data_IF_152721113053
#
_entry.id   IF_152721113053
#
_cell.length_a   1.000
_cell.length_b   1.000
_cell.length_c   1.000
_cell.angle_alpha   90.00
_cell.angle_beta   90.00
_cell.angle_gamma   90.00
#
_symmetry.space_group_name_H-M   'P 1'
#
loop_
_entity.id
_entity.type
_entity.pdbx_description
1 polymer ?
#
# COMPACT_ATOMS: atom_id res chain seq x y z
N UNK A 1 36.64 14.90 -22.35
CA UNK A 1 36.01 13.88 -21.31
C UNK A 1 34.25 14.21 -21.99
N UNK A 2 33.66 13.20 -22.74
CA UNK A 2 32.73 12.99 -23.65
C UNK A 2 31.60 13.56 -22.43
N UNK A 3 30.59 14.37 -22.81
CA UNK A 3 29.25 14.76 -22.56
C UNK A 3 28.30 13.76 -23.11
N UNK A 4 28.38 12.44 -22.80
CA UNK A 4 26.95 11.66 -23.23
C UNK A 4 25.91 11.64 -22.49
N UNK A 5 25.15 12.62 -23.13
CA UNK A 5 23.91 12.70 -22.27
C UNK A 5 23.44 11.29 -21.41
N UNK A 6 22.87 11.31 -20.70
CA UNK A 6 22.40 9.64 -20.23
C UNK A 6 21.28 8.80 -21.27
N UNK A 7 21.53 7.47 -21.52
CA UNK A 7 20.87 6.82 -21.92
C UNK A 7 19.23 7.21 -21.91
N UNK A 8 18.70 7.88 -23.11
CA UNK A 8 17.11 8.08 -23.26
C UNK A 8 16.33 6.28 -22.78
N UNK A 9 15.83 6.27 -21.51
CA UNK A 9 15.10 5.25 -21.76
C UNK A 9 14.12 4.79 -22.92
N UNK A 10 14.12 3.97 -23.75
CA UNK A 10 13.63 3.57 -25.10
C UNK A 10 11.97 3.76 -24.36
N UNK A 11 11.17 3.80 -24.28
CA UNK A 11 9.52 4.06 -23.78
C UNK A 11 9.15 2.17 -24.23
N UNK A 12 9.40 1.66 -23.37
CA UNK A 12 9.15 0.81 -23.19
C UNK A 12 7.09 0.28 -23.57
N UNK A 13 7.12 0.01 -25.01
CA UNK A 13 5.73 -0.33 -25.78
C UNK A 13 5.26 -1.42 -24.83
N UNK A 14 3.75 -1.08 -24.96
CA UNK A 14 2.82 -1.78 -24.58
C UNK A 14 2.23 -2.64 -25.97
N UNK A 15 2.51 -3.74 -25.41
CA UNK A 15 1.89 -4.65 -26.38
C UNK A 15 0.63 -5.49 -25.98
N UNK A 16 -0.83 -5.44 -27.02
CA UNK A 16 -1.54 -6.01 -27.03
C UNK A 16 -2.02 -6.96 -27.71
N UNK A 17 -2.95 -8.00 -26.91
CA UNK A 17 -2.97 -9.46 -27.33
C UNK A 17 -4.59 -9.85 -27.30
N UNK A 18 -5.55 -10.43 -28.46
CA UNK A 18 -6.50 -10.66 -28.50
C UNK A 18 -7.00 -11.89 -28.30
N UNK A 19 -7.75 -12.35 -27.43
CA UNK A 19 -7.81 -13.55 -27.16
C UNK A 19 -8.70 -14.33 -28.48
N UNK A 20 -8.76 -15.21 -29.22
CA UNK A 20 -9.31 -15.49 -30.42
C UNK A 20 -10.34 -17.27 -29.71
N UNK A 21 -11.33 -16.99 -29.61
CA UNK A 21 -11.79 -18.37 -28.99
C UNK A 21 -12.62 -19.49 -30.03
N UNK A 22 -12.35 -19.12 -31.44
CA UNK A 22 -12.35 -20.32 -32.04
C UNK A 22 -10.94 -21.28 -32.38
N UNK A 23 -9.64 -20.38 -32.25
CA UNK A 23 -8.48 -20.93 -32.10
C UNK A 23 -8.10 -21.33 -30.44
N UNK A 24 -8.78 -20.77 -29.60
CA UNK A 24 -8.37 -20.37 -28.13
C UNK A 24 -6.78 -20.37 -28.22
N UNK A 25 -6.47 -18.89 -28.86
CA UNK A 25 -5.39 -18.71 -28.24
C UNK A 25 -5.34 -16.85 -28.45
N UNK A 26 -3.92 -16.26 -27.97
CA UNK A 26 -3.73 -15.03 -28.01
C UNK A 26 -3.33 -14.87 -29.56
N UNK A 27 -3.92 -13.49 -30.20
CA UNK A 27 -3.31 -13.06 -31.41
C UNK A 27 -2.73 -11.55 -30.75
N UNK A 28 -1.36 -11.37 -31.48
CA UNK A 28 -0.81 -10.09 -31.03
C UNK A 28 -1.74 -9.13 -32.15
N UNK A 29 -2.40 -7.82 -31.48
CA UNK A 29 -2.68 -6.48 -32.01
C UNK A 29 -0.93 -6.21 -32.76
N UNK A 30 -1.60 -5.70 -33.85
CA UNK A 30 -0.78 -4.98 -34.61
C UNK A 30 -1.45 -3.50 -34.42
N UNK A 31 -1.09 -2.82 -33.75
CA UNK A 31 -1.27 -1.06 -33.41
C UNK A 31 -0.69 0.53 -33.57
N UNK A 32 -1.33 1.01 -34.85
CA UNK A 32 -0.91 2.13 -34.73
C UNK A 32 -0.53 3.44 -33.88
N UNK A 33 0.86 4.03 -34.29
CA UNK A 33 1.27 4.53 -32.76
C UNK A 33 0.19 5.74 -31.99
N UNK A 34 -0.87 6.07 -32.89
CA UNK A 34 -1.27 7.02 -32.30
C UNK A 34 -3.02 6.74 -31.80
N UNK A 35 -3.11 5.21 -31.71
CA UNK A 35 -4.36 4.57 -30.82
C UNK A 35 -4.12 4.84 -29.23
N UNK A 36 -4.91 4.99 -28.85
CA UNK A 36 -5.41 5.07 -27.29
C UNK A 36 -5.56 3.80 -27.04
N UNK A 37 -5.21 3.22 -26.31
CA UNK A 37 -5.45 1.70 -25.48
C UNK A 37 -6.87 1.50 -24.70
N UNK A 38 -7.33 2.84 -24.51
CA UNK A 38 -9.07 2.38 -23.89
C UNK A 38 -9.80 2.47 -25.14
N UNK A 39 -9.13 2.71 -26.02
CA UNK A 39 -10.32 2.70 -27.33
C UNK A 39 -10.63 1.20 -27.61
N UNK A 40 -9.64 0.06 -27.27
CA UNK A 40 -9.65 -0.99 -27.29
C UNK A 40 -10.57 -1.83 -26.97
N UNK A 41 -10.92 -1.63 -25.68
CA UNK A 41 -11.56 -1.61 -24.46
C UNK A 41 -13.13 -2.11 -25.04
N UNK A 42 -13.46 -3.61 -25.13
CA UNK A 42 -14.80 -3.79 -25.85
C UNK A 42 -15.20 -5.05 -25.19
N UNK A 43 -16.62 -5.18 -24.81
CA UNK A 43 -17.59 -5.80 -24.07
C UNK A 43 -17.23 -7.31 -24.49
N UNK A 44 -17.05 -7.53 -25.81
CA UNK A 44 -17.11 -8.24 -26.39
C UNK A 44 -15.84 -9.22 -26.35
N UNK A 45 -14.71 -8.67 -25.93
CA UNK A 45 -13.10 -9.00 -25.91
C UNK A 45 -12.42 -9.83 -24.56
N UNK A 46 -11.53 -10.31 -24.51
CA UNK A 46 -10.72 -10.54 -23.80
C UNK A 46 -9.40 -9.90 -24.43
N UNK A 47 -8.73 -9.36 -23.79
CA UNK A 47 -7.91 -8.28 -24.30
C UNK A 47 -6.52 -8.57 -23.44
N UNK A 48 -4.72 -8.80 -23.43
CA UNK A 48 -4.52 -8.92 -22.81
C UNK A 48 -3.29 -7.58 -23.00
N UNK A 49 -2.52 -6.99 -22.17
CA UNK A 49 -1.96 -6.08 -22.22
C UNK A 49 -0.25 -6.12 -21.45
N UNK A 50 0.95 -6.36 -22.17
CA UNK A 50 1.93 -6.60 -21.26
C UNK A 50 2.49 -5.00 -21.41
N UNK A 51 2.48 -4.98 -19.93
CA UNK A 51 3.46 -3.67 -19.15
C UNK A 51 4.69 -3.87 -18.85
N UNK A 52 5.77 -3.46 -19.77
CA UNK A 52 6.94 -3.46 -19.13
C UNK A 52 7.40 -2.66 -18.04
N UNK A 53 6.73 -1.78 -18.18
CA UNK A 53 6.69 -0.47 -16.66
C UNK A 53 6.49 -1.02 -15.75
N UNK A 54 5.47 -1.85 -15.57
CA UNK A 54 5.02 -2.31 -14.00
C UNK A 54 5.00 -3.38 -14.14
N UNK A 55 6.06 -4.53 -14.88
CA UNK A 55 6.46 -5.85 -14.52
C UNK A 55 5.11 -6.32 -14.56
N UNK A 56 4.18 -6.38 -15.31
CA UNK A 56 2.36 -6.53 -15.16
C UNK A 56 2.26 -7.12 -16.56
N UNK A 57 1.15 -8.29 -16.75
CA UNK A 57 -0.02 -8.67 -17.59
C UNK A 57 -1.11 -8.48 -17.32
N UNK A 58 -1.95 -7.46 -17.84
CA UNK A 58 -3.42 -7.15 -17.67
C UNK A 58 -4.21 -8.44 -18.48
N UNK A 59 -5.31 -8.91 -17.98
CA UNK A 59 -6.33 -9.66 -18.91
C UNK A 59 -7.32 -8.74 -18.83
N UNK A 60 -8.03 -7.76 -19.41
CA UNK A 60 -8.88 -7.44 -19.44
C UNK A 60 -10.11 -8.45 -20.45
N UNK A 61 -11.31 -8.37 -19.22
CA UNK A 61 -12.68 -9.35 -19.63
C UNK A 61 -13.71 -8.33 -19.85
N UNK A 62 -14.27 -8.41 -20.66
CA UNK A 62 -15.47 -7.40 -21.04
C UNK A 62 -16.68 -8.36 -20.68
N UNK A 63 -17.87 -7.79 -20.45
CA UNK A 63 -18.73 -7.94 -19.69
C UNK A 63 -19.55 -9.32 -20.65
N UNK A 64 -20.05 -9.20 -21.81
CA UNK A 64 -20.55 -9.92 -22.51
C UNK A 64 -19.29 -11.91 -22.73
N UNK A 65 -17.98 -11.70 -22.45
CA UNK A 65 -17.71 -13.07 -22.78
C UNK A 65 -17.89 -13.83 -21.93
N UNK A 66 -17.64 -14.76 -22.54
CA UNK A 66 -18.29 -16.03 -21.54
C UNK A 66 -17.54 -16.92 -20.37
N UNK A 67 -17.79 -17.52 -19.43
CA UNK A 67 -16.78 -17.88 -17.98
C UNK A 67 -16.03 -18.95 -18.86
N UNK A 68 -16.27 -19.79 -20.02
CA UNK A 68 -15.28 -20.73 -20.76
C UNK A 68 -14.12 -19.85 -21.44
N UNK A 69 -14.44 -18.73 -22.01
CA UNK A 69 -13.26 -17.90 -22.55
C UNK A 69 -12.83 -17.41 -21.41
N UNK A 70 -13.04 -16.83 -19.89
CA UNK A 70 -12.20 -16.18 -19.09
C UNK A 70 -11.32 -17.39 -18.38
N UNK A 71 -11.33 -18.68 -18.47
CA UNK A 71 -11.23 -20.19 -17.65
C UNK A 71 -9.95 -20.38 -19.29
N UNK A 72 -10.22 -20.48 -20.42
CA UNK A 72 -9.29 -20.75 -21.20
C UNK A 72 -8.02 -19.62 -21.05
N UNK A 73 -8.34 -18.41 -21.60
CA UNK A 73 -7.70 -17.05 -21.75
C UNK A 73 -6.80 -17.01 -20.23
N UNK A 74 -7.27 -17.19 -19.15
CA UNK A 74 -6.11 -17.20 -18.22
C UNK A 74 -5.55 -18.14 -17.81
N UNK A 75 -6.02 -19.55 -18.31
CA UNK A 75 -4.45 -20.63 -18.34
C UNK A 75 -3.71 -20.58 -19.75
N UNK A 76 -3.94 -20.00 -20.68
CA UNK A 76 -3.00 -19.54 -21.74
C UNK A 76 -2.14 -18.46 -21.30
N UNK A 77 -2.63 -17.47 -20.48
CA UNK A 77 -1.91 -16.25 -20.16
C UNK A 77 -0.23 -16.28 -19.99
N UNK A 78 -0.20 -17.54 -18.82
CA UNK A 78 1.43 -17.72 -18.64
C UNK A 78 2.33 -17.86 -19.83
N UNK A 79 2.23 -18.93 -20.82
CA UNK A 79 2.94 -18.95 -22.06
C UNK A 79 2.94 -17.54 -22.52
N UNK A 80 2.70 -16.45 -22.29
CA UNK A 80 2.73 -15.38 -22.91
C UNK A 80 3.66 -14.56 -22.20
N UNK A 81 3.07 -14.45 -21.40
CA UNK A 81 4.63 -13.73 -19.59
C UNK A 81 5.47 -14.07 -19.41
N UNK A 82 5.93 -15.96 -20.14
CA UNK A 82 7.33 -16.05 -19.85
C UNK A 82 7.70 -16.28 -20.68
N UNK A 83 7.28 -15.89 -22.01
CA UNK A 83 8.14 -14.89 -23.58
C UNK A 83 8.79 -13.53 -22.89
N UNK A 84 8.12 -12.72 -22.10
CA UNK A 84 8.64 -11.66 -22.16
C UNK A 84 9.13 -11.54 -20.26
N UNK A 85 9.13 -11.73 -19.50
CA UNK A 85 9.81 -12.48 -18.33
C UNK A 85 8.71 -13.08 -17.24
N UNK A 86 9.21 -14.04 -16.66
CA UNK A 86 8.82 -14.59 -15.55
C UNK A 86 8.41 -13.80 -14.26
N UNK A 87 9.19 -12.74 -14.14
CA UNK A 87 8.44 -11.75 -13.31
C UNK A 87 7.80 -11.05 -13.44
N UNK A 88 6.59 -10.99 -14.36
CA UNK A 88 5.13 -10.14 -14.83
C UNK A 88 4.13 -10.93 -14.14
N UNK A 89 3.60 -10.26 -13.20
CA UNK A 89 2.38 -10.08 -12.44
C UNK A 89 1.41 -10.58 -13.59
N UNK A 90 0.33 -11.53 -13.24
CA UNK A 90 -0.63 -11.84 -14.18
C UNK A 90 -1.52 -10.97 -13.57
N UNK A 91 -2.49 -10.18 -13.75
CA UNK A 91 -3.91 -9.64 -13.37
C UNK A 91 -4.85 -9.12 -14.25
N UNK A 92 -5.61 -10.16 -13.40
CA UNK A 92 -7.21 -9.82 -14.65
C UNK A 92 -8.26 -8.82 -13.69
N UNK A 93 -8.61 -8.51 -14.87
CA UNK A 93 -9.50 -7.06 -14.62
C UNK A 93 -10.64 -7.24 -15.56
N UNK A 94 -11.83 -7.26 -14.68
CA UNK A 94 -13.56 -7.34 -14.99
C UNK A 94 -13.66 -6.00 -15.65
N UNK A 95 -14.78 -5.81 -16.47
CA UNK A 95 -14.96 -4.49 -16.99
C UNK A 95 -16.22 -3.96 -16.15
N UNK A 96 -15.62 -2.41 -15.60
CA UNK A 96 -16.27 -2.07 -14.99
C UNK A 96 -16.17 -2.81 -13.01
N UNK A 97 -15.01 -3.00 -13.05
CA UNK A 97 -14.20 -2.84 -12.14
C UNK A 97 -12.49 -3.05 -12.49
N UNK A 98 -12.44 -1.78 -13.06
CA UNK A 98 -11.13 -1.39 -13.08
C UNK A 98 -10.27 -0.70 -12.68
N UNK A 99 -9.17 -1.52 -11.76
CA UNK A 99 -8.06 -0.91 -10.70
C UNK A 99 -7.58 0.78 -11.23
N UNK A 100 -7.34 0.99 -10.19
CA UNK A 100 -6.70 2.97 -10.27
C UNK A 100 -5.39 2.55 -11.86
N UNK A 101 -4.18 1.31 -11.44
CA UNK A 101 -3.03 1.14 -12.32
C UNK A 101 -3.30 0.32 -13.75
N UNK A 102 -4.81 -0.40 -13.70
CA UNK A 102 -5.28 -0.58 -15.14
C UNK A 102 -5.83 0.39 -15.69
N UNK A 103 -6.47 1.33 -15.35
CA UNK A 103 -6.74 3.20 -16.22
C UNK A 103 -5.77 3.54 -16.29
N UNK A 104 -5.00 4.10 -15.61
CA UNK A 104 -3.47 4.97 -16.19
C UNK A 104 -2.67 4.04 -16.84
N UNK A 105 -2.47 2.49 -16.87
CA UNK A 105 -1.77 1.98 -18.28
C UNK A 105 -2.94 2.12 -19.16
N UNK A 106 -4.01 2.04 -19.90
CA UNK A 106 -4.42 2.48 -20.71
C UNK A 106 -5.18 3.91 -20.78
N UNK A 107 -4.40 4.80 -20.54
CA UNK A 107 -4.73 5.99 -20.39
C UNK A 107 -6.45 6.95 -20.36
N UNK A 108 -7.10 5.65 -19.21
CA UNK A 108 -8.32 6.37 -18.74
C UNK A 108 -8.14 7.38 -17.46
N UNK A 109 -7.16 7.13 -16.95
CA UNK A 109 -6.47 7.99 -15.94
C UNK A 109 -5.25 8.79 -15.75
N UNK A 110 -4.83 9.85 -15.01
CA UNK A 110 -3.24 10.08 -15.30
C UNK A 110 -2.43 9.57 -14.40
N UNK A 111 -1.49 9.17 -14.82
CA UNK A 111 -0.83 8.44 -13.76
C UNK A 111 -0.29 9.30 -12.91
N UNK A 112 -0.43 8.99 -11.41
CA UNK A 112 -0.37 9.76 -10.39
C UNK A 112 1.33 9.76 -10.08
N UNK A 113 2.39 10.75 -11.05
CA UNK A 113 3.52 10.27 -10.48
C UNK A 113 4.12 10.94 -9.13
N UNK A 114 4.16 10.12 -8.09
CA UNK A 114 4.18 10.18 -7.12
C UNK A 114 5.66 10.79 -6.35
N UNK A 115 6.20 11.27 -7.63
CA UNK A 115 8.08 11.79 -7.52
C UNK A 115 7.51 13.23 -7.82
N UNK A 116 6.56 13.86 -8.07
CA UNK A 116 6.83 15.60 -8.35
C UNK A 116 6.20 16.34 -7.16
N UNK A 117 5.13 16.19 -6.55
CA UNK A 117 4.33 16.75 -5.27
C UNK A 117 3.97 15.93 -3.94
N UNK A 118 4.96 15.72 -3.18
CA UNK A 118 4.85 15.76 -1.95
C UNK A 118 5.80 16.58 -0.97
N UNK A 119 6.07 17.10 -0.48
CA UNK A 119 6.89 17.95 0.84
C UNK A 119 6.33 17.34 1.85
N UNK A 120 6.66 16.15 2.36
CA UNK A 120 5.73 15.57 3.51
C UNK A 120 6.73 16.20 4.47
N UNK A 121 6.61 16.63 5.87
CA UNK A 121 7.67 17.21 6.88
C UNK A 121 8.69 16.26 6.71
N UNK A 122 10.09 17.36 6.84
CA UNK A 122 11.23 16.82 6.89
C UNK A 122 11.34 16.11 8.85
N UNK A 123 11.40 14.97 8.81
CA UNK A 123 11.79 14.62 10.20
C UNK A 123 12.97 14.67 10.59
N UNK A 124 13.87 15.29 11.26
CA UNK A 124 14.67 15.36 11.94
C UNK A 124 15.40 14.59 12.74
N UNK A 125 15.25 13.01 12.41
CA UNK A 125 15.79 11.76 13.03
C UNK A 125 17.46 11.52 12.67
N UNK A 126 17.77 10.74 13.81
CA UNK A 126 18.97 10.75 13.69
C UNK A 126 19.44 9.59 13.24
N UNK A 127 20.70 8.74 12.94
CA UNK A 127 21.40 8.01 12.16
C UNK A 127 21.16 6.88 12.97
N UNK A 128 20.91 6.86 14.26
CA UNK A 128 20.56 5.93 15.72
C UNK A 128 19.27 5.60 15.49
N UNK A 129 18.30 6.47 15.06
CA UNK A 129 16.80 5.87 14.99
C UNK A 129 16.40 4.96 13.88
N UNK A 130 17.13 5.40 12.88
CA UNK A 130 17.57 4.21 12.09
C UNK A 130 17.94 3.19 12.02
N UNK A 131 19.21 2.54 13.04
CA UNK A 131 19.80 1.64 13.28
C UNK A 131 18.83 1.08 14.48
N UNK A 132 17.84 1.67 15.02
CA UNK A 132 16.82 1.01 16.02
C UNK A 132 15.64 0.30 15.21
N UNK A 133 15.69 0.95 14.25
CA UNK A 133 14.58 0.52 13.05
C UNK A 133 14.62 -0.30 12.49
N UNK A 134 15.84 -0.74 12.12
CA UNK A 134 15.92 -1.64 11.69
C UNK A 134 16.07 -3.29 12.12
N UNK A 135 16.11 -3.00 13.68
CA UNK A 135 16.24 -4.20 14.54
C UNK A 135 15.05 -4.39 15.53
N UNK A 136 13.98 -3.68 15.10
CA UNK A 136 12.56 -3.85 15.88
C UNK A 136 12.27 -4.67 16.96
N UNK A 137 12.74 -4.57 17.70
CA UNK A 137 11.97 -5.36 19.09
C UNK A 137 10.85 -4.53 19.56
N UNK A 138 10.14 -5.37 20.53
CA UNK A 138 8.92 -3.98 21.20
C UNK A 138 9.92 -3.02 22.00
N UNK A 139 10.39 -3.71 22.64
CA UNK A 139 11.17 -2.95 23.66
C UNK A 139 11.83 -1.01 23.00
N UNK A 140 12.87 -1.36 21.83
CA UNK A 140 12.81 -0.41 21.32
C UNK A 140 12.37 0.58 20.58
N UNK A 141 10.97 -0.32 20.11
CA UNK A 141 9.57 0.57 19.81
C UNK A 141 9.27 1.73 21.46
N UNK A 142 9.13 1.01 22.22
CA UNK A 142 8.88 1.61 23.46
C UNK A 142 9.91 2.81 23.65
N UNK A 143 11.15 2.93 23.71
CA UNK A 143 11.91 3.64 23.59
C UNK A 143 12.02 4.76 23.04
N UNK A 144 11.85 4.66 21.51
CA UNK A 144 11.24 5.74 20.55
C UNK A 144 10.16 6.59 21.40
N UNK A 145 9.15 5.73 21.60
CA UNK A 145 7.45 6.16 21.79
C UNK A 145 7.74 7.08 23.77
N UNK A 146 9.18 7.14 23.91
CA UNK A 146 9.31 7.45 25.42
C UNK A 146 9.65 8.29 24.89
N UNK A 147 11.02 8.65 24.11
CA UNK A 147 11.64 9.78 23.35
C UNK A 147 10.94 11.13 22.56
N UNK A 148 10.01 10.40 22.14
CA UNK A 148 9.24 11.23 20.80
C UNK A 148 7.58 11.74 21.97
N UNK A 149 7.25 11.46 23.23
CA UNK A 149 6.56 11.80 24.09
C UNK A 149 4.85 11.92 23.44
N UNK A 150 4.10 12.22 24.43
CA UNK A 150 3.00 12.51 23.98
C UNK A 150 2.66 14.04 24.06
N UNK A 151 1.58 14.95 22.54
CA UNK A 151 1.71 15.35 22.39
C UNK A 151 0.52 15.95 23.95
N UNK A 152 0.68 17.40 24.46
CA UNK A 152 -0.25 17.62 25.72
C UNK A 152 -2.08 17.49 25.34
N UNK A 153 -2.89 16.97 26.34
CA UNK A 153 -3.96 17.04 26.01
C UNK A 153 -4.21 15.64 25.11
N UNK A 154 -3.51 14.87 24.99
CA UNK A 154 -3.56 13.00 25.05
C UNK A 154 -3.41 12.12 24.95
N UNK A 155 -3.90 11.38 25.24
CA UNK A 155 -3.20 9.87 25.25
C UNK A 155 -3.01 8.88 24.33
N UNK A 156 -2.01 8.38 24.38
CA UNK A 156 -1.61 6.96 23.60
C UNK A 156 -2.34 5.73 24.01
N UNK A 157 -3.64 5.72 22.51
CA UNK A 157 -4.16 4.30 23.23
C UNK A 157 -3.91 3.04 22.20
N UNK A 158 -2.90 3.55 21.16
CA UNK A 158 -2.47 2.16 20.40
C UNK A 158 -1.39 2.67 19.70
N UNK A 159 -0.62 1.84 18.78
CA UNK A 159 0.18 1.87 18.15
C UNK A 159 0.35 0.55 17.01
N UNK A 160 0.67 1.12 15.86
CA UNK A 160 0.49 0.35 14.98
C UNK A 160 2.00 0.19 14.50
N UNK A 161 2.78 -0.66 14.11
CA UNK A 161 4.08 -0.86 13.70
C UNK A 161 3.86 -1.93 12.38
N UNK A 162 4.77 -1.68 11.32
CA UNK A 162 4.68 -2.57 10.04
C UNK A 162 3.05 -2.72 10.23
N UNK A 163 2.85 -3.84 10.22
CA UNK A 163 1.24 -4.47 9.84
C UNK A 163 0.40 -5.25 11.48
N UNK A 164 0.97 -5.02 11.95
CA UNK A 164 0.65 -5.49 13.61
C UNK A 164 0.36 -4.00 14.86
N UNK A 165 -1.09 -4.19 15.22
CA UNK A 165 -1.43 -3.25 15.72
C UNK A 165 -1.55 -3.93 17.73
N UNK A 166 -1.03 -2.85 18.38
CA UNK A 166 -0.54 -3.24 19.60
C UNK A 166 -1.40 -2.04 20.70
N UNK A 167 -2.33 -2.47 21.74
CA UNK A 167 -2.53 -1.68 22.76
C UNK A 167 -1.40 -1.34 23.41
N UNK A 168 -1.71 0.35 24.37
CA UNK A 168 -0.47 0.69 24.75
C UNK A 168 -1.04 1.03 26.20
N UNK A 169 -0.66 0.68 27.29
CA UNK A 169 -0.96 0.58 28.83
C UNK A 169 0.47 0.91 29.61
N UNK A 170 -0.26 1.55 30.42
CA UNK A 170 0.78 2.53 31.46
C UNK A 170 -0.07 1.79 32.68
N UNK A 171 1.15 1.35 33.80
CA UNK A 171 0.58 0.74 34.84
C UNK A 171 1.88 1.48 36.13
N UNK A 172 1.34 1.41 36.85
CA UNK A 172 2.11 1.95 38.32
C UNK A 172 2.37 0.72 39.12
N UNK A 173 3.65 0.09 39.20
CA UNK A 173 4.08 -0.72 40.15
C UNK A 173 4.99 -0.04 41.08
N UNK A 174 4.40 -0.38 42.50
CA UNK A 174 5.34 0.02 43.80
C UNK A 174 6.68 -1.02 43.70
N UNK A 175 7.23 -0.29 43.33
CA UNK A 175 8.77 -0.58 43.89
C UNK A 175 9.79 -0.20 45.18
N UNK A 176 9.18 -1.10 45.74
CA UNK A 176 10.15 -0.45 47.69
C UNK A 176 9.78 1.29 48.15
N UNK A 177 8.46 1.40 47.91
CA UNK A 177 7.87 2.12 48.28
C UNK A 177 7.55 3.43 47.24
N UNK A 178 8.26 3.25 46.02
CA UNK A 178 8.12 4.45 45.13
C UNK A 178 7.46 3.68 44.01
N UNK A 179 6.51 4.93 43.32
CA UNK A 179 5.50 3.94 42.21
C UNK A 179 6.22 4.47 41.10
N UNK A 180 6.83 3.09 40.14
CA UNK A 180 7.15 3.18 38.84
C UNK A 180 6.25 3.07 37.63
N UNK A 181 6.26 3.91 37.19
CA UNK A 181 5.42 4.01 35.40
C UNK A 181 6.05 3.25 34.79
N UNK A 182 5.16 1.99 34.27
CA UNK A 182 5.90 0.94 33.51
C UNK A 182 4.72 1.19 32.39
N UNK A 183 5.85 1.18 31.19
CA UNK A 183 4.64 1.56 29.90
C UNK A 183 4.84 0.21 29.05
N UNK A 184 4.18 -0.72 28.57
CA UNK A 184 3.68 -1.83 28.39
C UNK A 184 2.92 -1.72 26.41
N UNK A 185 3.59 -2.21 25.27
CA UNK A 185 2.65 -2.75 23.98
C UNK A 185 1.66 -4.05 24.44
N UNK A 186 0.52 -4.24 24.14
CA UNK A 186 -0.12 -5.66 24.39
C UNK A 186 -0.68 -6.01 22.89
N UNK A 187 -0.74 -6.89 22.25
CA UNK A 187 -1.28 -7.21 21.16
C UNK A 187 -2.69 -6.93 21.68
N UNK A 188 -3.58 -6.69 20.31
CA UNK A 188 -5.35 -6.65 21.05
C UNK A 188 -5.81 -8.13 21.67
N UNK A 189 -6.78 -7.66 22.48
CA UNK A 189 -7.46 -9.01 23.26
C UNK A 189 -8.46 -9.33 21.86
N UNK A 190 -8.96 -8.83 20.83
CA UNK A 190 -9.82 -8.82 19.98
C UNK A 190 -9.03 -8.81 19.30
N UNK A 191 -9.36 -9.85 17.63
CA UNK A 191 -8.90 -9.49 16.45
C UNK A 191 -9.61 -8.01 15.43
N UNK A 192 -9.19 -7.70 14.50
CA UNK A 192 -9.83 -6.54 14.33
C UNK A 192 -9.85 -7.48 13.04
N UNK A 193 -11.91 -7.22 13.03
CA UNK A 193 -12.53 -8.01 11.59
C UNK A 193 -11.69 -7.41 10.36
N UNK A 194 -11.93 -8.43 9.40
CA UNK A 194 -11.50 -8.01 8.11
C UNK A 194 -12.44 -7.37 7.28
N UNK A 195 -12.11 -6.26 6.88
CA UNK A 195 -12.83 -4.68 6.39
C UNK A 195 -12.22 -3.92 6.70
N UNK A 196 -12.53 -2.69 6.00
CA UNK A 196 -12.19 -1.17 6.49
C UNK A 196 -12.57 -1.01 8.24
N UNK A 197 -11.34 -0.38 8.48
CA UNK A 197 -11.49 -0.79 10.19
C UNK A 197 -11.20 1.49 10.42
N UNK A 198 -12.52 1.79 11.04
CA UNK A 198 -12.57 3.34 11.61
C UNK A 198 -12.11 3.37 12.48
N UNK A 199 -10.74 3.78 13.25
CA UNK A 199 -10.36 4.11 14.37
C UNK A 199 -11.31 5.56 15.34
N UNK A 200 -12.60 5.00 15.10
CA UNK A 200 -13.23 6.42 15.88
C UNK A 200 -12.91 7.25 17.12
N UNK A 201 -12.87 8.43 17.16
CA UNK A 201 -12.68 9.02 18.21
C UNK A 201 -10.88 9.21 18.63
N UNK A 202 -10.11 8.89 17.39
CA UNK A 202 -8.57 8.60 17.33
C UNK A 202 -8.23 9.61 16.41
N UNK A 203 -7.00 10.42 17.01
CA UNK A 203 -6.39 11.46 15.50
C UNK A 203 -5.00 10.01 15.32
N UNK A 204 -4.45 10.04 14.28
CA UNK A 204 -3.19 9.31 13.73
C UNK A 204 -2.59 10.17 14.00
N UNK A 205 -1.07 9.85 14.77
CA UNK A 205 -0.04 10.56 14.93
C UNK A 205 0.67 9.46 14.35
N UNK A 206 1.97 9.57 12.64
CA UNK A 206 2.45 9.47 12.30
C UNK A 206 4.04 9.88 12.51
N UNK A 207 4.77 9.19 12.83
CA UNK A 207 6.21 9.13 12.71
C UNK A 207 7.21 9.25 11.75
N UNK A 208 7.42 9.87 11.10
CA UNK A 208 8.41 9.43 9.78
C UNK A 208 10.04 9.28 9.99
N UNK A 209 10.59 8.93 9.09
CA UNK A 209 12.21 9.23 9.39
C UNK A 209 13.03 8.83 7.88
N UNK A 210 13.82 9.79 7.22
CA UNK A 210 13.93 9.32 6.03
C UNK A 210 12.67 9.15 5.03
N UNK A 211 11.88 10.50 4.73
CA UNK A 211 10.45 10.33 4.58
C UNK A 211 9.50 8.46 4.05
N UNK A 212 10.05 7.72 5.62
CA UNK A 212 9.12 6.52 5.38
C UNK A 212 8.36 6.68 6.63
N UNK A 213 6.78 6.39 7.17
CA UNK A 213 6.54 6.06 8.10
C UNK A 213 6.83 5.13 9.09
N UNK A 214 7.34 5.11 10.40
CA UNK A 214 7.92 4.56 11.08
C UNK A 214 7.28 3.43 11.83
N UNK A 215 5.85 4.33 12.17
CA UNK A 215 5.05 3.86 13.22
C UNK A 215 3.69 4.94 13.01
N UNK A 216 2.88 4.72 13.37
CA UNK A 216 1.32 5.33 13.15
C UNK A 216 1.20 4.97 15.13
N UNK A 217 1.18 5.99 15.65
CA UNK A 217 0.10 6.29 17.17
C UNK A 217 -1.31 6.54 16.61
N UNK A 218 -2.21 6.28 17.45
CA UNK A 218 -3.33 6.23 17.75
C UNK A 218 -3.63 7.03 19.57
N UNK A 219 -3.74 8.70 18.88
CA UNK A 219 -3.78 9.05 20.32
C UNK A 219 -5.49 9.24 20.66
N UNK A 220 -5.74 9.25 21.72
CA UNK A 220 -7.26 10.05 22.01
C UNK A 220 -6.94 10.89 22.90
N UNK A 221 -7.55 11.89 22.55
CA UNK A 221 -7.91 13.52 23.31
C UNK A 221 -8.47 13.33 24.91
N UNK A 222 -7.86 13.70 25.79
CA UNK A 222 -7.99 13.72 27.34
C UNK A 222 -9.28 14.75 27.59
N UNK A 223 -10.35 13.89 27.25
CA UNK A 223 -11.80 15.09 27.48
C UNK A 223 -11.33 15.22 29.12
N UNK A 224 -11.44 16.20 29.42
CA UNK A 224 -11.19 17.01 30.70
C UNK A 224 -12.42 16.84 31.56
N UNK A 225 -13.18 15.60 31.35
CA UNK A 225 -14.18 15.07 32.44
C UNK A 225 -13.54 13.64 33.25
N UNK A 226 -12.73 12.99 32.91
CA UNK A 226 -11.95 11.91 33.64
C UNK A 226 -10.89 12.75 35.27
N UNK A 227 -10.98 13.77 35.65
CA UNK A 227 -10.07 14.40 36.98
C UNK A 227 -11.63 14.89 37.86
N UNK A 228 -12.87 14.43 37.48
CA UNK A 228 -13.75 14.36 37.90
C UNK A 228 -14.03 13.16 38.82
N UNK A 229 -14.28 12.05 37.64
CA UNK A 229 -14.06 10.59 38.55
C UNK A 229 -13.42 10.00 39.93
N UNK A 230 -12.35 11.05 39.82
CA UNK A 230 -10.94 10.64 40.73
C UNK A 230 -11.23 11.37 42.01
N UNK A 231 -12.21 12.51 42.21
CA UNK A 231 -12.48 12.94 43.13
C UNK A 231 -13.41 12.66 44.04
N UNK A 232 -14.49 11.51 43.72
CA UNK A 232 -15.92 11.17 44.31
C UNK A 232 -15.44 9.31 44.88
N UNK A 233 -14.49 9.16 45.21
CA UNK A 233 -14.11 7.46 45.59
C UNK A 233 -13.07 7.99 46.87
#
# INVERSE_FOLDING_TARGET
MSDDPPPQKEKEKILVFQYNDELSEYQELELDEDVALYELLDSDFILLFVDPKRYRLWIYQGNNVTTRMKFVSARIAPSIRDRYGIAFKITSVDEGSEVAGFKAMVGLEEEVDYSEIQTGPAYEGTQEDLALLKSLSLEKILLLLEKSGVPEGYERKMVIVKNKIFGYKEYDKNYLGSVIKEKQLFPLKEEVEDGPYLAENHIPRMLFSYNKVVLTELLQKIDDKKEEEKQEN
#
